data_IF_349664425707
#
_entry.id   IF_349664425707
#
_cell.length_a   1.000
_cell.length_b   1.000
_cell.length_c   1.000
_cell.angle_alpha   90.00
_cell.angle_beta   90.00
_cell.angle_gamma   90.00
#
_symmetry.space_group_name_H-M   'P 1'
#
loop_
_entity.id
_entity.type
_entity.pdbx_description
1 polymer ?
#
# COMPACT_ATOMS: atom_id res chain seq x y z
N UNK A 1 1.05 7.86 -9.49
CA UNK A 1 0.54 6.79 -8.29
C UNK A 1 0.44 7.44 -6.78
N UNK A 2 -0.23 7.07 -5.93
CA UNK A 2 -0.54 7.85 -4.87
C UNK A 2 0.56 7.44 -3.60
N UNK A 3 1.31 6.42 -4.02
CA UNK A 3 2.62 5.93 -3.65
C UNK A 3 3.68 6.63 -4.19
N UNK A 4 3.75 6.81 -5.09
CA UNK A 4 4.67 8.31 -5.66
C UNK A 4 4.71 9.21 -5.32
N UNK A 5 3.57 10.03 -4.96
CA UNK A 5 3.01 11.25 -4.05
C UNK A 5 3.42 11.22 -2.84
N UNK A 6 3.25 10.15 -2.34
CA UNK A 6 3.57 10.30 -0.87
C UNK A 6 5.09 9.75 -0.73
N UNK A 7 5.68 9.42 -1.47
CA UNK A 7 7.40 8.84 -1.52
C UNK A 7 8.29 9.73 -1.03
N UNK A 8 8.11 11.46 -0.70
CA UNK A 8 8.47 11.97 0.18
C UNK A 8 8.86 11.90 1.38
N UNK A 9 7.32 11.74 1.88
CA UNK A 9 7.20 11.30 3.44
C UNK A 9 7.23 10.21 3.95
N UNK A 10 7.11 9.42 3.07
CA UNK A 10 7.90 7.67 3.19
C UNK A 10 9.19 7.31 3.31
N UNK A 11 9.90 8.13 2.68
CA UNK A 11 11.64 8.22 2.97
C UNK A 11 11.57 9.22 4.44
N UNK A 12 10.77 10.23 4.72
CA UNK A 12 11.31 10.98 5.62
C UNK A 12 10.81 10.39 7.44
N UNK A 13 9.61 9.59 7.44
CA UNK A 13 9.69 8.77 8.15
C UNK A 13 10.39 7.40 8.24
N UNK A 14 10.59 6.85 7.46
CA UNK A 14 11.59 5.70 7.20
C UNK A 14 12.47 5.78 6.37
N UNK A 15 13.89 6.15 6.87
CA UNK A 15 15.22 6.61 6.20
C UNK A 15 15.49 4.98 5.86
N UNK A 16 15.95 5.34 4.50
CA UNK A 16 16.65 3.78 3.96
C UNK A 16 15.32 3.01 3.26
N UNK A 17 13.98 3.61 3.26
CA UNK A 17 12.88 2.45 2.83
C UNK A 17 13.02 2.83 0.78
N UNK A 18 12.90 1.91 0.57
CA UNK A 18 13.28 1.67 -0.76
C UNK A 18 11.77 1.77 -1.35
N UNK A 19 11.52 2.94 -2.59
CA UNK A 19 10.26 3.41 -2.88
C UNK A 19 10.61 2.93 -4.61
N UNK A 20 9.20 1.92 -4.98
CA UNK A 20 8.85 1.91 -6.55
C UNK A 20 8.03 2.15 -6.51
N UNK A 21 7.45 3.26 -7.32
CA UNK A 21 6.03 3.32 -7.52
C UNK A 21 5.66 4.06 -9.35
N UNK A 22 5.02 3.54 -10.04
CA UNK A 22 4.68 3.79 -11.06
C UNK A 22 3.12 4.49 -11.52
N UNK A 23 2.97 5.30 -12.42
CA UNK A 23 1.49 5.67 -12.91
C UNK A 23 1.02 4.04 -13.27
N UNK A 24 0.05 3.53 -13.16
CA UNK A 24 -1.05 3.10 -13.50
C UNK A 24 -0.89 1.48 -13.27
N UNK A 25 -0.02 1.34 -12.07
CA UNK A 25 0.89 -0.56 -12.04
C UNK A 25 -0.29 -0.90 -11.03
N UNK A 26 -0.23 -1.90 -11.45
CA UNK A 26 -1.47 -2.91 -10.88
C UNK A 26 -1.12 -4.43 -10.30
N UNK A 27 -1.39 -5.30 -8.99
CA UNK A 27 -1.08 -6.33 -8.66
C UNK A 27 0.24 -6.89 -9.55
N UNK A 28 -0.63 -7.32 -10.72
CA UNK A 28 -0.18 -8.00 -11.48
C UNK A 28 1.38 -7.57 -11.51
N UNK A 29 1.77 -6.56 -12.01
CA UNK A 29 3.20 -5.68 -12.02
C UNK A 29 3.51 -5.47 -10.97
N UNK A 30 3.26 -5.95 -9.98
CA UNK A 30 3.72 -5.60 -8.51
C UNK A 30 4.76 -6.54 -8.09
N UNK A 31 4.61 -7.86 -8.80
CA UNK A 31 5.26 -9.23 -8.28
C UNK A 31 7.03 -9.24 -9.43
N UNK A 32 6.79 -8.58 -10.43
CA UNK A 32 7.63 -8.01 -11.27
C UNK A 32 8.51 -7.02 -10.57
N UNK A 33 7.93 -5.86 -9.73
CA UNK A 33 8.90 -5.04 -9.33
C UNK A 33 8.89 -4.97 -7.78
N UNK A 34 8.93 -6.14 -7.18
CA UNK A 34 9.31 -6.56 -5.79
C UNK A 34 10.44 -7.63 -6.45
N UNK A 35 10.62 -8.52 -7.48
CA UNK A 35 11.95 -8.73 -7.65
C UNK A 35 13.09 -8.11 -8.21
N UNK A 36 12.88 -7.17 -8.75
CA UNK A 36 14.00 -5.97 -9.30
C UNK A 36 14.25 -5.29 -7.93
N UNK A 37 13.38 -4.92 -7.53
CA UNK A 37 13.28 -3.84 -5.71
C UNK A 37 14.64 -4.85 -5.24
N UNK A 38 14.10 -6.39 -4.67
CA UNK A 38 15.18 -7.01 -4.06
C UNK A 38 16.35 -7.23 -4.80
N UNK A 39 16.84 -7.44 -5.77
CA UNK A 39 17.67 -7.61 -6.84
C UNK A 39 18.24 -5.86 -6.38
N UNK A 40 17.81 -4.93 -6.25
CA UNK A 40 18.60 -3.33 -6.24
C UNK A 40 18.80 -3.17 -4.69
N UNK A 41 17.95 -3.23 -3.57
CA UNK A 41 17.68 -3.04 -2.45
C UNK A 41 18.09 -3.93 -1.05
N UNK A 42 18.00 -5.24 -1.61
CA UNK A 42 18.02 -6.47 -0.88
C UNK A 42 16.41 -6.23 -0.49
N UNK A 43 16.24 -7.89 0.22
CA UNK A 43 15.27 -8.04 1.06
C UNK A 43 15.34 -6.90 2.09
N UNK A 44 13.87 -6.78 2.58
CA UNK A 44 13.36 -5.68 3.49
C UNK A 44 12.58 -6.60 3.88
N UNK A 45 12.33 -6.07 5.65
CA UNK A 45 11.72 -6.64 6.45
C UNK A 45 9.87 -6.66 6.27
N UNK A 46 9.73 -5.87 6.09
CA UNK A 46 8.29 -5.44 5.35
C UNK A 46 8.06 -5.15 4.51
N UNK A 47 7.00 -5.47 3.67
CA UNK A 47 7.22 -5.01 1.87
C UNK A 47 5.74 -4.20 1.76
N UNK A 48 5.82 -3.16 1.25
CA UNK A 48 4.25 -2.04 1.47
C UNK A 48 3.62 -2.12 0.22
N UNK A 49 2.74 -2.17 -0.63
CA UNK A 49 2.09 -2.86 -1.55
C UNK A 49 0.63 -1.65 -1.66
N UNK A 50 0.77 -0.61 -2.96
CA UNK A 50 -0.05 0.62 -2.38
C UNK A 50 -0.81 0.59 -4.04
N UNK A 51 -1.84 -0.53 -4.08
CA UNK A 51 -2.01 -0.39 -5.72
C UNK A 51 -3.81 -0.01 -5.72
N UNK A 52 -4.53 -0.31 -4.77
CA UNK A 52 -5.78 -0.64 -5.16
C UNK A 52 -6.68 0.52 -5.81
N UNK A 53 -6.01 1.61 -5.78
CA UNK A 53 -6.09 2.74 -6.80
C UNK A 53 -6.01 2.89 -8.22
N UNK A 54 -5.10 1.70 -8.74
CA UNK A 54 -5.01 1.86 -9.57
C UNK A 54 -5.78 0.95 -10.79
N UNK A 55 -6.30 -0.40 -9.56
CA UNK A 55 -7.00 -1.66 -10.29
C UNK A 55 -7.35 -2.60 -9.28
N UNK A 56 -8.29 -3.41 -9.31
CA UNK A 56 -9.13 -4.23 -8.39
C UNK A 56 -8.12 -5.05 -8.01
N UNK A 57 -8.10 -5.86 -7.28
CA UNK A 57 -7.73 -6.89 -6.66
C UNK A 57 -7.88 -8.49 -5.90
N UNK A 58 -7.58 -9.21 -6.69
CA UNK A 58 -8.21 -10.68 -6.18
C UNK A 58 -7.44 -11.33 -5.12
N UNK A 59 -7.73 -12.15 -4.17
CA UNK A 59 -7.05 -13.03 -3.53
C UNK A 59 -6.37 -14.18 -4.36
N UNK A 60 -6.18 -14.74 -5.39
CA UNK A 60 -5.15 -14.97 -5.60
C UNK A 60 -3.81 -14.29 -6.15
N UNK A 61 -4.10 -13.20 -6.66
CA UNK A 61 -3.04 -11.90 -6.53
C UNK A 61 -2.40 -11.64 -5.28
N UNK A 62 -3.18 -11.48 -4.07
CA UNK A 62 -2.64 -11.67 -3.00
C UNK A 62 -1.77 -12.76 -2.48
N UNK A 63 -2.40 -14.02 -2.88
CA UNK A 63 -1.75 -15.02 -2.22
C UNK A 63 -0.61 -15.03 -2.89
N UNK A 64 -0.31 -14.36 -4.16
CA UNK A 64 1.21 -14.61 -4.71
C UNK A 64 2.04 -13.85 -4.44
N UNK A 65 1.34 -12.36 -3.97
CA UNK A 65 2.62 -11.43 -3.21
C UNK A 65 3.06 -12.19 -1.98
N UNK A 66 1.98 -12.95 -0.98
CA UNK A 66 2.19 -13.40 0.02
C UNK A 66 3.50 -14.26 -0.15
N UNK A 67 3.60 -15.32 -1.07
CA UNK A 67 4.35 -16.21 -1.58
C UNK A 67 5.39 -15.83 -1.84
N UNK A 68 5.23 -14.75 -2.80
CA UNK A 68 6.24 -14.10 -3.23
C UNK A 68 7.72 -13.26 -1.97
N UNK A 69 6.98 -13.03 -1.46
CA UNK A 69 7.75 -12.33 0.05
C UNK A 69 8.66 -13.09 0.96
N UNK A 70 7.97 -14.46 0.75
CA UNK A 70 8.99 -15.62 1.56
C UNK A 70 8.00 -15.43 2.89
N UNK A 71 8.93 -15.79 3.90
CA UNK A 71 8.25 -16.33 5.58
C UNK A 71 8.65 -15.60 6.21
N UNK A 72 10.21 -14.84 5.57
CA UNK A 72 10.54 -13.92 6.75
C UNK A 72 10.55 -12.16 6.83
N UNK A 73 9.22 -11.93 6.15
CA UNK A 73 9.16 -10.72 5.83
C UNK A 73 7.21 -10.38 5.77
N UNK A 74 6.75 -9.70 6.49
CA UNK A 74 5.36 -9.20 6.40
C UNK A 74 5.27 -8.04 5.88
N UNK A 75 3.53 -8.29 5.56
CA UNK A 75 2.86 -7.49 3.95
C UNK A 75 1.95 -6.71 4.52
N UNK A 76 2.15 -5.32 3.96
CA UNK A 76 1.73 -4.06 4.66
C UNK A 76 0.68 -3.85 2.96
N UNK A 77 -0.69 -3.98 3.23
CA UNK A 77 -1.49 -3.50 2.23
C UNK A 77 -1.94 -2.27 2.51
N UNK A 78 -1.96 -1.21 1.41
CA UNK A 78 -2.73 -0.33 1.26
C UNK A 78 -3.82 0.00 1.00
N UNK A 79 -5.12 0.60 1.40
CA UNK A 79 -6.03 0.63 0.85
C UNK A 79 -6.31 1.45 -0.44
N UNK A 80 -7.09 1.72 -0.83
CA UNK A 80 -7.87 2.67 -2.13
C UNK A 80 -8.56 3.49 -1.27
N UNK A 81 -8.62 5.07 -1.93
CA UNK A 81 -9.31 6.00 -1.72
C UNK A 81 -9.69 6.82 -2.91
N UNK A 82 -10.68 6.98 -3.61
CA UNK A 82 -11.12 7.90 -4.75
C UNK A 82 -12.26 8.47 -4.80
N UNK A 83 -12.75 8.87 -6.44
CA UNK A 83 -13.90 9.27 -6.30
C UNK A 83 -14.94 8.44 -7.01
N UNK A 84 -16.22 8.67 -6.86
CA UNK A 84 -17.14 7.67 -7.47
C UNK A 84 -16.68 6.77 -8.42
N UNK A 85 -15.98 7.51 -9.82
CA UNK A 85 -15.85 6.93 -10.83
C UNK A 85 -14.74 5.98 -10.84
N UNK A 86 -13.55 6.05 -10.09
CA UNK A 86 -13.26 4.68 -9.12
C UNK A 86 -13.62 3.55 -8.83
N UNK A 87 -14.49 2.92 -9.03
CA UNK A 87 -15.53 1.89 -9.00
C UNK A 87 -15.28 1.04 -8.39
N UNK A 88 -13.96 -0.19 -8.24
CA UNK A 88 -13.11 -1.13 -8.32
C UNK A 88 -12.50 -0.79 -6.74
N UNK A 89 -12.20 0.34 -6.26
CA UNK A 89 -11.68 0.62 -4.94
C UNK A 89 -12.78 -0.27 -3.70
N UNK A 90 -13.95 -0.07 -3.64
CA UNK A 90 -14.49 -0.45 -2.88
C UNK A 90 -14.52 -2.07 -2.57
N UNK A 91 -14.50 -2.56 -4.05
CA UNK A 91 -14.36 -4.23 -3.96
C UNK A 91 -12.38 -4.67 -3.59
N UNK A 92 -12.20 -4.00 -4.04
CA UNK A 92 -10.71 -3.76 -3.74
C UNK A 92 -10.34 -4.37 -2.22
N UNK A 93 -10.97 -2.94 -1.44
CA UNK A 93 -10.80 -2.36 -0.30
C UNK A 93 -10.93 -3.39 0.58
N UNK A 94 -12.32 -4.23 -0.18
CA UNK A 94 -12.82 -5.78 0.73
C UNK A 94 -12.15 -6.74 0.84
N UNK A 95 -11.57 -7.02 -0.14
CA UNK A 95 -10.39 -8.23 -0.61
C UNK A 95 -9.13 -7.99 0.01
N UNK A 96 -8.40 -7.07 0.02
CA UNK A 96 -7.60 -6.24 1.27
C UNK A 96 -7.64 -6.68 2.68
N UNK A 97 -9.00 -6.54 2.97
CA UNK A 97 -9.34 -6.48 4.65
C UNK A 97 -9.30 -7.92 4.87
N UNK A 98 -10.05 -8.41 3.83
CA UNK A 98 -10.51 -9.78 4.24
C UNK A 98 -9.23 -11.05 4.02
N UNK A 99 -8.34 -10.42 2.77
CA UNK A 99 -7.23 -11.25 2.86
C UNK A 99 -6.42 -11.18 4.66
N UNK A 100 -6.32 -9.92 4.86
CA UNK A 100 -5.22 -9.51 6.33
C UNK A 100 -6.26 -10.32 7.50
N UNK A 101 -6.96 -10.24 7.59
CA UNK A 101 -7.72 -11.39 8.66
C UNK A 101 -7.81 -12.59 8.74
N UNK A 102 -7.61 -12.92 7.74
CA UNK A 102 -7.04 -14.49 7.09
C UNK A 102 -5.58 -14.65 7.50
N UNK A 103 -4.55 -13.88 7.52
CA UNK A 103 -2.96 -13.94 7.95
C UNK A 103 -2.82 -12.71 9.14
N UNK A 104 -3.41 -12.69 9.93
CA UNK A 104 -3.50 -11.52 11.01
C UNK A 104 -1.90 -11.54 11.65
N UNK A 105 -1.13 -12.61 11.07
CA UNK A 105 0.18 -12.85 12.22
C UNK A 105 1.58 -12.18 10.93
N UNK A 106 0.80 -12.15 9.60
CA UNK A 106 1.85 -11.66 8.90
C UNK A 106 1.60 -10.62 7.83
N UNK A 107 0.51 -9.93 7.91
CA UNK A 107 -0.79 -9.06 6.49
C UNK A 107 -1.00 -8.21 8.01
N UNK A 108 -1.17 -6.86 7.29
CA UNK A 108 -1.85 -5.56 8.42
C UNK A 108 -2.57 -5.17 6.74
N UNK A 109 -2.91 -4.10 7.29
CA UNK A 109 -3.75 -3.14 6.40
C UNK A 109 -3.87 -2.20 7.23
N UNK A 110 -2.63 -1.05 5.88
CA UNK A 110 -2.85 0.77 6.14
C UNK A 110 -4.48 1.27 5.64
N UNK A 111 -4.97 1.87 6.75
CA UNK A 111 -6.15 1.73 5.94
C UNK A 111 -6.18 3.78 5.41
N UNK A 112 -5.62 3.62 4.12
CA UNK A 112 -5.15 4.92 3.79
C UNK A 112 -7.23 5.36 3.38
N UNK A 113 -7.83 4.57 3.14
CA UNK A 113 -9.00 4.96 3.14
C UNK A 113 -10.10 5.83 4.22
N UNK A 114 -9.45 5.09 5.21
CA UNK A 114 -10.47 5.34 6.67
C UNK A 114 -8.97 7.21 6.86
N UNK A 115 -7.86 7.26 6.92
CA UNK A 115 -7.24 7.84 7.45
C UNK A 115 -7.43 9.52 6.30
N UNK A 116 -7.60 9.50 5.36
CA UNK A 116 -7.85 10.80 4.38
C UNK A 116 -9.25 11.02 4.16
N UNK A 117 -10.51 10.24 4.75
CA UNK A 117 -11.75 10.85 4.97
C UNK A 117 -11.79 11.49 5.87
N UNK A 118 -12.24 12.93 5.40
CA UNK A 118 -12.71 14.37 5.82
C UNK A 118 -11.56 15.17 5.47
N UNK A 119 -10.11 14.46 4.47
CA UNK A 119 -9.37 15.34 4.51
C UNK A 119 -9.23 15.11 3.19
N UNK A 120 -10.03 15.43 2.42
CA UNK A 120 -10.35 15.48 0.91
C UNK A 120 -9.32 16.75 -0.18
N UNK A 121 -9.77 18.09 0.62
CA UNK A 121 -8.89 19.15 0.74
C UNK A 121 -7.21 19.15 0.26
N UNK A 122 -6.94 17.89 0.94
CA UNK A 122 -5.39 17.63 0.76
C UNK A 122 -4.94 16.75 -0.48
N UNK A 123 -5.95 16.36 -1.23
CA UNK A 123 -6.26 15.52 -2.51
C UNK A 123 -6.21 16.36 -3.31
N UNK A 124 -5.13 16.42 -5.04
CA UNK A 124 -5.35 16.98 -5.97
C UNK A 124 -6.90 17.30 -6.78
N UNK A 125 -6.91 17.78 -7.67
CA UNK A 125 -8.32 18.15 -8.56
C UNK A 125 -9.01 16.74 -8.94
N UNK A 126 -8.16 15.54 -8.87
CA UNK A 126 -8.27 14.38 -9.49
C UNK A 126 -9.16 13.66 -7.87
N UNK A 127 -9.03 14.32 -7.03
CA UNK A 127 -9.29 13.35 -5.53
C UNK A 127 -8.96 12.08 -5.47
N UNK A 128 -7.74 11.70 -6.07
CA UNK A 128 -6.59 10.38 -5.56
C UNK A 128 -5.35 10.83 -5.12
N UNK A 129 -4.91 11.94 -5.76
CA UNK A 129 -3.15 11.83 -5.46
C UNK A 129 -2.93 13.11 -4.74
N UNK A 130 -2.62 12.71 -3.48
CA UNK A 130 -2.10 13.83 -2.18
C UNK A 130 -0.86 14.49 -2.80
N UNK A 131 -1.15 15.85 -1.93
CA UNK A 131 0.05 16.80 -1.63
C UNK A 131 0.99 16.39 -0.33
N UNK A 132 1.35 17.01 -0.17
CA UNK A 132 2.38 17.28 1.15
C UNK A 132 2.05 16.45 2.08
N UNK A 133 0.97 17.52 2.96
CA UNK A 133 0.49 17.04 3.74
C UNK A 133 -0.25 15.58 4.07
N UNK A 134 -1.30 15.17 2.71
CA UNK A 134 -1.89 14.18 2.60
C UNK A 134 -0.56 12.55 2.53
N UNK A 135 0.48 13.06 2.08
CA UNK A 135 1.49 12.19 1.97
C UNK A 135 1.89 11.42 3.04
N UNK A 136 2.03 12.79 4.11
CA UNK A 136 2.29 12.79 5.13
C UNK A 136 1.22 11.48 6.22
N UNK A 137 0.16 11.91 5.65
CA UNK A 137 -1.38 10.74 6.13
C UNK A 137 -0.68 9.68 6.03
N UNK A 138 -0.71 9.10 4.96
CA UNK A 138 -0.49 8.07 3.58
C UNK A 138 0.66 7.69 5.24
N UNK A 139 1.86 7.87 4.83
CA UNK A 139 2.90 7.40 5.69
C UNK A 139 2.96 7.22 7.47
N UNK A 140 2.05 7.81 7.73
CA UNK A 140 1.66 7.41 9.39
C UNK A 140 0.59 5.91 9.24
N UNK A 141 -0.38 6.13 8.29
CA UNK A 141 -0.94 5.05 8.10
C UNK A 141 -0.37 3.41 8.00
N UNK A 142 0.51 3.62 7.13
CA UNK A 142 1.83 2.55 7.07
C UNK A 142 2.53 2.00 8.15
N UNK A 143 2.95 3.09 8.80
CA UNK A 143 3.55 3.03 10.48
C UNK A 143 2.89 2.56 11.34
N UNK A 144 1.42 2.94 11.49
CA UNK A 144 0.24 2.08 12.09
C UNK A 144 0.27 0.68 11.95
N UNK A 145 0.30 0.39 10.60
CA UNK A 145 0.01 -1.29 10.47
C UNK A 145 1.54 -1.85 10.71
N UNK A 146 2.62 -1.02 10.54
CA UNK A 146 3.87 -2.33 10.84
C UNK A 146 4.04 -2.28 12.43
N UNK A 147 3.39 -1.56 13.25
CA UNK A 147 3.48 -1.26 14.15
C UNK A 147 2.37 -2.24 14.79
N UNK A 148 1.46 -2.72 14.59
CA UNK A 148 0.51 -3.31 14.52
C UNK A 148 0.92 -4.88 14.60
N UNK A 149 1.45 -5.24 13.68
CA UNK A 149 2.24 -6.37 13.48
C UNK A 149 3.25 -6.68 14.25
N UNK A 150 4.29 -5.44 14.63
CA UNK A 150 5.21 -5.79 15.95
C UNK A 150 5.01 -6.40 17.05
N UNK A 151 3.52 -6.08 17.48
CA UNK A 151 2.52 -6.48 18.66
C UNK A 151 2.47 -7.94 18.74
N UNK A 152 2.72 -8.93 17.52
CA UNK A 152 2.63 -10.09 17.94
C UNK A 152 3.31 -11.24 18.10
#
# INVERSE_FOLDING_TARGET
>A
SVALASAPSMEALFPGVGVDAKVSRNYTAALQTLAAADAAYGARTYVVVGLATNAGVSEDQLNALLAAIGEDRDLILVTGYGPARTTWIPGANDEIRSFAAEHPDRVAVAAWDEAIKGHEDLLAQDQVHPGPEGGAIYAQAVNQAIASLAKH
#
